data_IF_546450824819
#
_entry.id   IF_546450824819
#
_cell.length_a   1.000
_cell.length_b   1.000
_cell.length_c   1.000
_cell.angle_alpha   90.00
_cell.angle_beta   90.00
_cell.angle_gamma   90.00
#
_symmetry.space_group_name_H-M   'P 1'
#
loop_
_entity.id
_entity.type
_entity.pdbx_description
1 polymer ?
#
# COMPACT_ATOMS: atom_id res chain seq x y z
N UNK A 1 19.33 -0.15 25.98
CA UNK A 1 19.49 1.01 24.64
C UNK A 1 20.11 -0.37 23.79
N UNK A 2 19.63 -0.99 23.02
CA UNK A 2 19.99 -1.74 22.01
C UNK A 2 18.62 -3.01 20.91
N UNK A 3 17.91 -3.13 21.44
CA UNK A 3 16.79 -4.12 20.73
C UNK A 3 15.81 -3.12 19.55
N UNK A 4 15.84 -1.92 19.98
CA UNK A 4 14.92 -1.42 19.19
C UNK A 4 15.43 -1.05 17.89
N UNK A 5 16.72 -0.99 17.49
CA UNK A 5 17.52 -0.96 15.84
C UNK A 5 17.22 -2.09 15.45
N UNK A 6 17.31 -3.31 16.09
CA UNK A 6 17.33 -4.48 15.62
C UNK A 6 15.80 -4.78 14.72
N UNK A 7 14.93 -4.81 15.63
CA UNK A 7 13.42 -4.37 15.22
C UNK A 7 12.88 -4.16 14.05
N UNK A 8 13.73 -2.83 14.00
CA UNK A 8 12.93 -2.06 12.74
C UNK A 8 13.94 -2.45 11.47
N UNK A 9 15.11 -2.60 11.29
CA UNK A 9 16.02 -2.98 10.37
C UNK A 9 15.01 -4.80 9.70
N UNK A 10 14.86 -5.16 11.06
CA UNK A 10 14.11 -6.95 10.41
C UNK A 10 12.77 -6.12 9.64
N UNK A 11 12.15 -5.35 10.18
CA UNK A 11 10.88 -5.23 10.05
C UNK A 11 11.31 -4.65 8.26
N UNK A 12 11.76 -3.30 8.54
CA UNK A 12 12.06 -2.76 6.96
C UNK A 12 12.22 -3.44 5.67
N UNK A 13 12.99 -4.88 5.89
CA UNK A 13 13.56 -5.31 4.64
C UNK A 13 12.03 -6.72 4.25
N UNK A 14 11.51 -7.39 5.60
CA UNK A 14 10.26 -8.04 5.64
C UNK A 14 8.93 -7.17 4.50
N UNK A 15 9.10 -5.87 4.86
CA UNK A 15 8.02 -5.55 4.30
C UNK A 15 8.16 -4.68 2.86
N UNK A 16 9.57 -4.74 2.63
CA UNK A 16 10.48 -4.57 1.33
C UNK A 16 10.06 -5.67 0.10
N UNK A 17 10.44 -7.20 1.09
CA UNK A 17 10.18 -8.40 0.81
C UNK A 17 8.82 -8.19 0.19
N UNK A 18 8.10 -8.29 1.24
CA UNK A 18 6.80 -8.82 0.97
C UNK A 18 5.71 -7.46 -0.25
N UNK A 19 6.32 -6.33 0.03
CA UNK A 19 5.80 -5.29 -1.29
C UNK A 19 6.18 -5.58 -2.75
N UNK A 20 7.34 -5.66 -2.68
CA UNK A 20 8.23 -6.15 -4.19
C UNK A 20 7.40 -7.91 -4.90
N UNK A 21 7.21 -8.89 -4.16
CA UNK A 21 5.93 -9.71 -4.26
C UNK A 21 4.77 -9.91 -4.80
N UNK A 22 4.28 -8.66 -4.10
CA UNK A 22 2.75 -8.90 -4.21
C UNK A 22 2.41 -7.31 -5.40
N UNK A 23 3.22 -6.86 -5.33
CA UNK A 23 3.74 -4.99 -6.21
C UNK A 23 2.96 -6.24 -7.86
N UNK A 24 3.56 -6.88 -8.05
CA UNK A 24 3.38 -7.20 -9.64
C UNK A 24 1.76 -7.77 -9.58
N UNK A 25 1.18 -8.36 -8.60
CA UNK A 25 -0.48 -8.34 -8.74
C UNK A 25 -0.90 -6.89 -9.31
N UNK A 26 -0.92 -5.86 -9.85
CA UNK A 26 -1.20 -4.81 -10.43
C UNK A 26 -2.75 -3.61 -9.63
N UNK A 27 -2.80 -4.54 -7.97
CA UNK A 27 -3.51 -3.83 -6.89
C UNK A 27 -3.32 -2.68 -6.02
N UNK A 28 -2.19 -2.64 -6.66
CA UNK A 28 -1.14 -1.10 -5.68
C UNK A 28 -0.27 -1.89 -4.64
N UNK A 29 0.27 -0.59 -3.81
CA UNK A 29 1.18 -0.77 -2.72
C UNK A 29 0.59 -2.07 -1.84
N UNK A 30 1.13 -3.34 -1.75
CA UNK A 30 0.33 -3.98 -0.86
C UNK A 30 0.89 -3.90 0.67
N UNK A 31 -0.06 -3.74 1.86
CA UNK A 31 0.93 -3.29 3.08
C UNK A 31 0.81 -4.57 4.00
N UNK A 32 1.77 -4.49 4.80
CA UNK A 32 2.64 -5.67 5.44
C UNK A 32 1.47 -5.48 6.56
N UNK A 33 1.46 -4.63 7.16
CA UNK A 33 0.25 -4.23 8.29
C UNK A 33 -0.96 -3.47 7.73
N UNK A 34 -1.76 -4.08 7.45
CA UNK A 34 -3.22 -3.38 7.05
C UNK A 34 -3.87 -2.60 7.94
N UNK A 35 -3.78 -1.38 7.53
CA UNK A 35 -4.27 -0.39 8.54
C UNK A 35 -5.95 -0.39 8.36
N UNK A 36 -6.28 -0.48 10.13
CA UNK A 36 -7.96 -0.47 10.29
C UNK A 36 -8.13 0.84 9.70
N UNK A 37 -9.48 0.35 9.11
CA UNK A 37 -9.83 1.64 8.42
C UNK A 37 -11.32 1.57 9.33
N UNK A 38 -11.91 2.81 9.81
CA UNK A 38 -13.12 3.11 10.58
C UNK A 38 -13.96 2.95 9.86
N UNK A 39 -15.66 2.65 10.36
CA UNK A 39 -16.57 2.51 9.53
C UNK A 39 -17.01 4.03 8.69
N UNK A 40 -16.61 4.69 7.65
CA UNK A 40 -16.68 5.70 6.95
C UNK A 40 -15.55 6.69 6.35
N UNK A 41 -14.40 6.21 7.04
CA UNK A 41 -13.26 6.90 6.20
C UNK A 41 -12.86 5.67 5.05
N UNK A 42 -12.75 6.53 3.78
CA UNK A 42 -11.87 5.77 2.66
C UNK A 42 -10.42 6.77 2.88
N UNK A 43 -9.62 5.41 2.52
CA UNK A 43 -8.28 6.76 2.96
C UNK A 43 -7.66 7.00 1.41
N UNK A 44 -8.77 7.32 0.79
CA UNK A 44 -8.89 8.43 -0.62
C UNK A 44 -8.80 9.65 -0.18
N UNK A 45 -7.57 10.44 -0.59
CA UNK A 45 -7.09 11.61 -0.66
C UNK A 45 -6.10 11.87 1.18
N UNK A 46 -6.39 11.08 1.42
CA UNK A 46 -4.95 11.15 2.65
C UNK A 46 -3.53 11.11 2.09
N UNK A 47 -2.93 11.79 2.85
CA UNK A 47 -1.54 12.32 2.70
C UNK A 47 -0.91 11.50 3.77
N UNK A 48 0.32 10.82 3.46
CA UNK A 48 1.08 10.39 4.27
C UNK A 48 2.42 9.65 4.18
N UNK A 49 3.26 9.21 4.73
CA UNK A 49 4.43 7.69 4.33
C UNK A 49 4.38 6.79 4.79
N UNK A 50 5.21 5.61 4.37
CA UNK A 50 4.98 4.31 4.29
C UNK A 50 6.15 4.27 5.55
N UNK A 51 6.00 2.97 7.20
CA UNK A 51 7.07 3.25 7.54
C UNK A 51 6.93 1.54 7.80
N UNK A 52 7.67 0.78 7.92
CA UNK A 52 7.99 -1.09 8.06
C UNK A 52 6.58 -1.62 7.71
N UNK A 53 5.60 -1.14 6.43
CA UNK A 53 4.85 -1.84 5.99
C UNK A 53 3.31 -1.61 6.56
N UNK A 54 3.36 -0.25 7.07
CA UNK A 54 2.12 0.47 7.89
C UNK A 54 2.19 1.79 7.18
N UNK A 55 0.67 2.03 6.44
CA UNK A 55 0.82 3.65 6.09
C UNK A 55 0.54 4.73 7.70
N UNK A 56 1.42 5.49 7.64
CA UNK A 56 0.99 6.63 8.41
C UNK A 56 0.04 7.76 8.00
N UNK A 57 -0.94 7.65 8.27
CA UNK A 57 -1.36 9.03 7.83
C UNK A 57 -1.01 10.58 8.74
N UNK A 58 -0.71 11.96 7.39
CA UNK A 58 -0.65 13.05 8.12
C UNK A 58 -1.99 13.72 8.10
N UNK A 59 -2.48 13.85 7.17
CA UNK A 59 -3.72 14.32 7.04
C UNK A 59 -4.76 14.18 6.00
N UNK A 60 -5.96 14.29 5.95
CA UNK A 60 -7.24 13.86 4.82
C UNK A 60 -7.14 15.65 3.86
N UNK A 61 -6.61 15.54 2.73
CA UNK A 61 -6.27 16.23 1.66
C UNK A 61 -7.90 16.64 1.21
N UNK A 62 -8.75 15.88 1.27
CA UNK A 62 -10.07 16.01 0.37
C UNK A 62 -11.06 16.86 1.71
N UNK A 63 -10.67 16.64 2.33
CA UNK A 63 -11.93 17.11 3.60
C UNK A 63 -11.65 18.79 4.31
N UNK A 64 -12.86 19.25 4.15
CA UNK A 64 -12.96 20.33 4.47
C UNK A 64 -12.20 20.69 5.88
N UNK A 65 -11.81 21.60 6.18
CA UNK A 65 -10.98 21.87 7.08
C UNK A 65 -11.74 22.20 8.77
N UNK A 66 -12.85 21.61 8.83
CA UNK A 66 -13.72 21.76 9.81
C UNK A 66 -13.56 21.16 10.97
N UNK A 67 -12.71 20.21 11.38
CA UNK A 67 -12.43 19.21 12.38
C UNK A 67 -10.71 20.05 13.07
N UNK A 68 -10.93 20.33 14.33
CA UNK A 68 -9.93 21.07 14.86
C UNK A 68 -9.25 20.04 15.61
N UNK A 69 -9.23 18.79 15.36
CA UNK A 69 -8.44 17.26 15.65
C UNK A 69 -7.73 17.06 14.22
N UNK A 70 -7.76 17.88 13.29
CA UNK A 70 -6.62 17.28 11.85
C UNK A 70 -5.46 18.06 11.85
N UNK A 71 -4.54 18.10 12.14
CA UNK A 71 -3.46 18.83 11.81
C UNK A 71 -3.03 18.85 10.44
N UNK A 72 -3.80 20.20 9.96
CA UNK A 72 -3.98 20.45 8.55
C UNK A 72 -2.78 21.68 8.49
N UNK A 73 -1.55 21.71 7.49
CA UNK A 73 -0.87 22.55 6.99
C UNK A 73 -1.21 23.94 7.23
N UNK A 74 -0.52 25.21 7.17
CA UNK A 74 -0.92 26.20 7.75
C UNK A 74 -1.81 27.02 6.41
N UNK A 75 -1.34 26.91 4.92
CA UNK A 75 -1.71 27.22 3.86
C UNK A 75 -2.65 25.94 3.17
N UNK A 76 -3.53 25.17 4.39
CA UNK A 76 -4.21 24.35 3.82
C UNK A 76 -5.45 24.73 3.09
N UNK A 77 -5.54 24.16 1.67
CA UNK A 77 -6.69 23.99 0.95
C UNK A 77 -7.37 22.48 0.92
N UNK A 78 -8.31 22.33 0.31
CA UNK A 78 -8.55 21.07 0.43
C UNK A 78 -8.62 20.69 -1.30
N UNK A 79 -8.08 19.50 -1.41
CA UNK A 79 -8.02 18.87 -2.62
C UNK A 79 -9.72 19.18 -3.47
N UNK A 80 -9.88 19.82 -4.46
CA UNK A 80 -10.89 20.32 -5.47
C UNK A 80 -11.39 19.13 -6.64
N UNK A 81 -12.00 17.93 -6.29
CA UNK A 81 -11.96 17.05 -7.70
C UNK A 81 -12.79 17.80 -8.49
N UNK A 82 -12.67 17.64 -9.80
CA UNK A 82 -13.93 18.18 -10.60
C UNK A 82 -15.06 17.35 -10.49
N UNK A 83 -16.28 17.19 -10.45
CA UNK A 83 -17.71 16.53 -10.46
C UNK A 83 -18.29 16.11 -8.84
N UNK A 84 -19.65 16.19 -9.16
CA UNK A 84 -20.58 15.94 -7.74
C UNK A 84 -20.25 15.10 -7.20
N UNK A 85 -19.59 15.00 -5.38
CA UNK A 85 -18.95 14.58 -4.62
C UNK A 85 -19.73 12.69 -4.73
N UNK A 86 -20.81 12.21 -5.34
CA UNK A 86 -21.41 11.18 -4.59
C UNK A 86 -20.59 10.36 -6.65
N UNK A 87 -20.18 11.24 -7.30
CA UNK A 87 -19.34 10.74 -8.75
C UNK A 87 -17.57 10.88 -8.70
N UNK A 88 -17.30 11.21 -7.76
CA UNK A 88 -15.58 11.58 -7.64
C UNK A 88 -15.08 10.05 -7.16
N UNK A 89 -15.72 8.64 -6.86
CA UNK A 89 -15.58 7.69 -6.91
C UNK A 89 -15.64 6.52 -7.53
N UNK A 90 -14.89 6.16 -8.58
CA UNK A 90 -15.22 4.66 -8.50
C UNK A 90 -15.40 3.47 -7.88
N UNK A 91 -16.47 2.59 -7.54
CA UNK A 91 -16.04 1.22 -6.76
C UNK A 91 -16.39 0.29 -7.68
N UNK A 92 -14.65 0.17 -8.49
CA UNK A 92 -15.08 -1.05 -9.53
C UNK A 92 -14.92 -2.38 -8.52
N UNK A 93 -16.10 -2.73 -8.85
CA UNK A 93 -16.59 -4.17 -8.41
C UNK A 93 -15.47 -5.05 -9.14
N UNK A 94 -13.96 -4.76 -9.71
CA UNK A 94 -13.35 -6.29 -10.33
C UNK A 94 -12.76 -6.70 -8.50
N UNK A 95 -13.78 -7.57 -8.39
CA UNK A 95 -13.94 -8.61 -6.85
C UNK A 95 -12.70 -8.99 -6.97
N UNK A 96 -11.47 -8.82 -6.43
CA UNK A 96 -10.69 -10.23 -5.62
C UNK A 96 -11.58 -11.07 -5.00
N UNK A 97 -12.10 -12.28 -6.05
CA UNK A 97 -12.66 -12.65 -5.62
C UNK A 97 -12.25 -13.31 -3.99
N UNK A 98 -13.50 -14.59 -2.85
CA UNK A 98 -12.27 -14.89 -1.78
C UNK A 98 -11.40 -16.11 -2.73
N UNK A 99 -10.58 -15.82 -1.99
CA UNK A 99 -9.26 -17.50 -2.47
C UNK A 99 -8.07 -16.91 -2.08
N UNK A 100 -7.28 -17.24 -2.74
CA UNK A 100 -5.36 -16.49 -2.68
C UNK A 100 -4.73 -16.07 -3.73
N UNK A 101 -4.00 -14.72 -2.93
CA UNK A 101 -2.91 -14.40 -4.45
C UNK A 101 -1.96 -14.59 -3.90
N UNK A 102 -0.64 -15.08 -4.84
CA UNK A 102 0.10 -15.42 -4.06
C UNK A 102 0.91 -14.42 -5.08
N UNK A 103 2.57 -14.45 -4.81
CA UNK A 103 3.33 -13.92 -5.71
C UNK A 103 3.78 -14.79 -6.58
N UNK A 104 4.65 -14.58 -7.54
CA UNK A 104 4.93 -15.73 -8.57
C UNK A 104 5.71 -16.63 -8.19
N UNK A 105 5.79 -17.82 -9.09
CA UNK A 105 6.10 -19.27 -8.72
C UNK A 105 5.75 -19.68 -7.44
N UNK A 106 4.62 -19.26 -6.65
CA UNK A 106 4.43 -20.10 -5.91
C UNK A 106 2.67 -20.87 -6.55
N UNK A 107 2.65 -22.09 -6.57
CA UNK A 107 1.66 -22.81 -6.45
C UNK A 107 0.34 -23.11 -5.68
N UNK A 108 -1.09 -22.70 -5.82
CA UNK A 108 -2.07 -23.39 -5.05
C UNK A 108 -1.92 -24.57 -5.30
N UNK A 109 -1.75 -25.71 -4.14
CA UNK A 109 -1.62 -27.19 -3.94
C UNK A 109 -3.23 -27.57 -4.00
N UNK A 110 -4.43 -26.92 -2.95
CA UNK A 110 -5.84 -26.87 -3.02
C UNK A 110 -6.88 -26.69 -3.89
N UNK A 111 -7.69 -26.89 -4.03
CA UNK A 111 -8.58 -26.68 -4.94
C UNK A 111 -9.13 -25.88 -4.39
N UNK A 112 -10.18 -24.51 -5.31
CA UNK A 112 -10.42 -23.11 -4.95
C UNK A 112 -11.78 -23.22 -4.26
N UNK A 113 -12.13 -24.45 -3.65
CA UNK A 113 -13.48 -25.00 -3.18
C UNK A 113 -13.16 -24.94 -1.80
N UNK A 114 -11.63 -25.15 -1.43
CA UNK A 114 -11.42 -25.47 0.00
C UNK A 114 -10.55 -24.45 0.67
N UNK A 115 -10.73 -22.95 -0.35
CA UNK A 115 -10.51 -21.85 0.24
C UNK A 115 -11.89 -21.16 0.74
N UNK A 116 -12.92 -21.53 -0.29
CA UNK A 116 -14.06 -21.09 0.56
C UNK A 116 -14.68 -21.84 1.83
N UNK A 117 -14.16 -22.76 1.60
CA UNK A 117 -14.68 -23.76 2.65
C UNK A 117 -13.68 -24.09 3.84
N UNK A 118 -13.14 -23.47 4.13
CA UNK A 118 -12.14 -23.72 5.08
C UNK A 118 -12.53 -24.48 6.47
N UNK A 119 -12.79 -25.50 6.27
CA UNK A 119 -13.18 -26.37 7.28
C UNK A 119 -12.47 -27.70 7.95
N UNK A 120 -11.39 -27.11 8.78
CA UNK A 120 -10.56 -27.95 9.22
C UNK A 120 -9.19 -28.55 8.70
N UNK A 121 -9.22 -28.03 7.57
CA UNK A 121 -8.31 -29.19 6.64
C UNK A 121 -6.91 -28.04 5.63
N UNK A 122 -6.98 -26.58 6.07
CA UNK A 122 -6.24 -25.32 5.58
C UNK A 122 -6.01 -25.65 4.11
N UNK A 123 -5.15 -24.72 3.70
CA UNK A 123 -4.83 -23.91 2.20
C UNK A 123 -3.21 -24.52 1.94
N UNK A 124 -2.99 -24.99 1.13
CA UNK A 124 -1.57 -25.43 1.06
C UNK A 124 -0.81 -24.93 -0.61
N UNK A 125 0.50 -24.01 -0.21
CA UNK A 125 0.96 -23.09 -1.19
C UNK A 125 2.43 -24.01 -1.45
N UNK A 126 2.73 -24.21 -2.50
CA UNK A 126 4.54 -24.73 -3.03
C UNK A 126 5.31 -23.71 -3.23
N UNK A 127 6.14 -23.64 -2.96
CA UNK A 127 7.31 -22.87 -2.99
C UNK A 127 8.01 -22.72 -4.28
N UNK A 128 8.05 -22.48 -5.71
CA UNK A 128 8.59 -22.87 -6.81
C UNK A 128 10.07 -22.06 -6.58
N UNK A 129 10.49 -21.30 -5.84
CA UNK A 129 11.48 -19.91 -5.50
C UNK A 129 11.63 -19.95 -3.48
N UNK A 130 13.30 -19.83 -3.52
CA UNK A 130 13.42 -19.22 -2.04
C UNK A 130 12.29 -18.35 -1.78
N UNK A 131 12.17 -17.39 -2.16
CA UNK A 131 11.23 -16.74 -1.28
C UNK A 131 10.05 -16.17 -2.01
N UNK A 132 8.73 -15.74 -1.39
CA UNK A 132 7.30 -15.43 -1.67
C UNK A 132 6.20 -14.74 -0.89
N UNK A 133 5.39 -14.26 -1.34
CA UNK A 133 4.32 -13.76 -0.53
C UNK A 133 3.23 -14.51 -0.89
N UNK A 134 2.22 -14.78 -0.15
CA UNK A 134 1.13 -15.50 0.40
C UNK A 134 0.20 -14.02 0.76
N UNK A 135 -1.42 -14.55 0.51
CA UNK A 135 -2.28 -13.20 0.70
C UNK A 135 -3.93 -14.25 0.74
N UNK A 136 -4.04 -14.45 1.87
CA UNK A 136 -5.46 -15.20 1.88
C UNK A 136 -6.99 -14.28 2.15
N UNK A 137 -7.51 -14.46 1.58
CA UNK A 137 -8.93 -13.55 1.64
C UNK A 137 -9.85 -14.48 1.81
N UNK A 138 -10.51 -15.09 2.84
CA UNK A 138 -11.76 -15.48 2.85
C UNK A 138 -12.93 -15.37 2.40
N UNK A 139 -13.23 -13.67 2.46
CA UNK A 139 -14.42 -13.06 1.70
C UNK A 139 -13.39 -12.07 0.65
N UNK A 140 -14.70 -11.74 -0.08
CA UNK A 140 -14.03 -10.72 -1.55
C UNK A 140 -13.78 -9.68 -1.01
N UNK A 141 -12.16 -9.44 -1.80
CA UNK A 141 -12.05 -7.69 -1.56
C UNK A 141 -13.00 -6.47 -2.38
N UNK A 142 -12.66 -5.28 -1.57
CA UNK A 142 -13.52 -4.49 -2.40
C UNK A 142 -12.36 -3.15 -2.90
N UNK A 143 -12.16 -2.56 -4.52
CA UNK A 143 -11.45 -1.67 -4.79
C UNK A 143 -12.53 -0.47 -4.78
N UNK A 144 -11.47 0.73 -4.34
CA UNK A 144 -11.68 1.85 -4.48
C UNK A 144 -10.95 2.67 -4.94
N UNK A 145 -11.46 3.85 -5.96
CA UNK A 145 -10.17 4.56 -6.55
C UNK A 145 -11.21 6.03 -6.96
N UNK A 146 -10.34 6.83 -6.70
CA UNK A 146 -10.22 8.36 -7.57
C UNK A 146 -10.14 8.44 -8.72
N UNK A 147 -11.55 8.91 -9.29
CA UNK A 147 -12.15 8.90 -11.40
C UNK A 147 -10.41 9.24 -11.81
N UNK A 148 -10.39 8.90 -12.98
CA UNK A 148 -8.63 8.87 -13.47
C UNK A 148 -8.83 10.68 -14.15
N UNK A 149 -9.80 11.18 -14.74
CA UNK A 149 -9.68 12.51 -14.63
C UNK A 149 -9.39 13.26 -14.04
N UNK A 150 -9.05 13.08 -12.68
CA UNK A 150 -8.39 13.46 -11.36
C UNK A 150 -6.83 13.96 -11.78
N UNK A 151 -6.15 12.87 -12.14
CA UNK A 151 -4.50 12.80 -12.04
C UNK A 151 -3.62 13.58 -12.18
N UNK A 152 -3.89 15.03 -13.41
CA UNK A 152 -3.22 16.37 -13.22
C UNK A 152 -3.86 17.00 -11.90
N UNK A 153 -4.73 17.20 -11.44
CA UNK A 153 -5.42 17.80 -11.01
C UNK A 153 -4.95 17.65 -9.12
N UNK A 154 -4.31 16.13 -8.92
CA UNK A 154 -4.12 15.91 -7.95
C UNK A 154 -2.54 15.95 -8.15
N UNK A 155 -1.59 15.45 -9.11
CA UNK A 155 -0.58 15.84 -9.28
C UNK A 155 0.24 17.55 -9.37
N UNK A 156 -0.74 18.49 -9.44
CA UNK A 156 -0.91 19.98 -9.57
C UNK A 156 -1.17 20.54 -8.09
N UNK A 157 -1.63 19.50 -7.17
CA UNK A 157 -2.32 20.05 -6.11
C UNK A 157 -1.32 19.31 -4.96
N UNK A 158 -0.78 18.40 -5.34
CA UNK A 158 0.28 17.73 -4.78
C UNK A 158 1.77 18.54 -5.00
N UNK A 159 2.04 18.96 -6.08
CA UNK A 159 3.40 19.87 -6.38
C UNK A 159 3.28 21.36 -5.74
N UNK A 160 1.86 22.29 -5.37
CA UNK A 160 1.33 23.16 -4.57
C UNK A 160 1.93 23.31 -2.94
N UNK A 161 1.99 22.01 -2.45
CA UNK A 161 1.48 21.59 -1.43
C UNK A 161 2.62 21.01 -0.29
N UNK A 162 3.35 20.40 -1.47
CA UNK A 162 4.29 19.63 -1.03
C UNK A 162 6.02 20.07 -0.11
N UNK A 163 6.24 21.56 -0.24
CA UNK A 163 6.90 21.93 0.80
C UNK A 163 6.07 21.61 2.07
N UNK A 164 5.07 21.60 2.28
CA UNK A 164 4.00 22.53 3.61
C UNK A 164 3.77 21.10 4.28
N UNK A 165 3.91 19.69 3.57
CA UNK A 165 3.34 18.66 4.48
C UNK A 165 4.97 17.82 4.40
N UNK A 166 5.98 18.39 3.91
CA UNK A 166 7.31 18.02 4.39
C UNK A 166 7.57 19.04 6.37
N UNK A 167 7.26 20.12 5.58
CA UNK A 167 7.52 20.73 7.45
C UNK A 167 6.65 20.81 8.21
N UNK A 168 5.13 20.24 8.05
CA UNK A 168 3.83 19.48 8.63
C UNK A 168 4.98 17.98 9.55
N UNK A 169 5.00 16.96 8.74
CA UNK A 169 5.97 15.80 8.95
C UNK A 169 7.00 16.34 10.14
N UNK A 170 7.70 17.01 9.66
CA UNK A 170 9.53 17.81 10.55
C UNK A 170 8.65 18.27 11.44
N UNK A 171 7.54 19.49 11.70
CA UNK A 171 7.75 19.70 13.02
C UNK A 171 6.62 18.51 13.71
N UNK A 172 6.01 17.59 13.10
CA UNK A 172 5.67 16.35 13.83
C UNK A 172 5.78 15.31 14.39
N UNK A 173 7.27 15.07 14.15
CA UNK A 173 8.04 14.50 14.47
C UNK A 173 8.64 14.17 15.92
N UNK A 174 8.85 13.36 16.43
CA UNK A 174 9.51 13.15 17.67
C UNK A 174 11.22 13.45 17.26
N UNK A 175 11.58 14.00 18.25
CA UNK A 175 12.72 14.40 17.75
C UNK A 175 14.11 13.61 17.82
N UNK A 176 13.88 12.33 17.92
CA UNK A 176 14.70 11.54 17.54
C UNK A 176 14.42 10.50 16.31
N UNK A 177 13.88 10.75 15.79
CA UNK A 177 13.62 10.28 14.68
C UNK A 177 14.39 11.17 13.41
N UNK A 178 15.78 10.72 13.42
CA UNK A 178 16.49 11.08 12.41
C UNK A 178 16.39 10.36 10.90
N UNK A 179 15.41 9.53 10.34
CA UNK A 179 15.11 9.05 9.73
C UNK A 179 14.55 9.81 8.39
N UNK A 180 15.94 9.54 7.36
CA UNK A 180 16.01 9.92 6.08
C UNK A 180 14.53 10.60 5.64
N UNK A 181 14.45 11.66 5.10
CA UNK A 181 13.40 12.32 4.23
C UNK A 181 12.27 11.42 3.65
N UNK A 182 11.17 10.88 4.71
CA UNK A 182 10.59 9.98 4.24
C UNK A 182 9.90 10.60 2.72
N UNK A 183 9.40 9.52 1.67
CA UNK A 183 8.40 10.40 0.35
C UNK A 183 7.18 10.00 0.88
N UNK A 184 6.62 11.55 0.83
CA UNK A 184 5.35 11.49 0.93
C UNK A 184 4.38 11.06 -0.23
N UNK A 185 3.47 10.59 0.31
CA UNK A 185 2.55 9.92 -0.90
C UNK A 185 0.76 10.15 -0.27
N UNK A 186 0.49 10.41 -1.88
CA UNK A 186 -1.37 11.08 -1.44
C UNK A 186 -2.00 9.63 -1.82
N UNK A 187 -3.01 9.03 -1.21
CA UNK A 187 -3.43 7.77 -1.51
C UNK A 187 -4.84 8.63 -2.47
N UNK A 188 -4.87 7.49 -3.42
CA UNK A 188 -5.79 7.81 -4.88
C UNK A 188 -6.99 6.49 -4.84
N UNK A 189 -6.59 5.24 -4.35
CA UNK A 189 -7.17 4.15 -4.23
C UNK A 189 -6.87 2.87 -3.28
N UNK A 190 -7.85 2.33 -2.94
CA UNK A 190 -7.81 1.25 -1.82
C UNK A 190 -8.23 0.14 -2.27
N UNK A 191 -7.49 -0.99 -2.00
CA UNK A 191 -8.51 -2.52 -1.85
C UNK A 191 -8.62 -3.16 -0.20
N UNK A 192 -10.16 -3.24 0.22
CA UNK A 192 -10.44 -3.34 1.56
C UNK A 192 -10.61 -4.86 1.65
N UNK A 193 -10.52 -5.23 2.79
CA UNK A 193 -10.96 -6.37 3.51
C UNK A 193 -11.42 -6.43 4.23
N UNK A 194 -12.56 -6.89 5.17
CA UNK A 194 -13.08 -7.21 6.37
C UNK A 194 -12.05 -8.61 7.26
N UNK A 195 -11.71 -9.61 5.89
CA UNK A 195 -11.18 -11.30 6.66
C UNK A 195 -9.79 -11.33 6.06
N UNK A 196 -8.83 -11.09 6.34
CA UNK A 196 -7.50 -11.11 5.66
C UNK A 196 -6.68 -11.80 6.30
N UNK A 197 -5.38 -12.78 5.95
CA UNK A 197 -4.08 -13.32 6.29
C UNK A 197 -3.39 -12.99 5.07
N UNK A 198 -2.07 -12.78 5.52
CA UNK A 198 -0.61 -12.49 4.63
C UNK A 198 0.39 -13.26 5.02
N UNK A 199 1.07 -14.09 4.68
CA UNK A 199 2.80 -14.51 4.95
C UNK A 199 3.80 -14.28 3.86
N UNK A 200 5.10 -13.60 4.50
CA UNK A 200 6.06 -13.65 3.68
C UNK A 200 7.24 -15.05 3.79
N UNK A 201 8.01 -15.55 3.41
CA UNK A 201 8.51 -16.77 3.40
C UNK A 201 9.86 -16.44 2.50
N UNK A 202 10.99 -16.94 2.93
CA UNK A 202 12.57 -16.31 2.32
C UNK A 202 13.43 -17.79 2.85
N UNK A 203 14.56 -17.74 2.05
CA UNK A 203 15.45 -18.79 2.33
C UNK A 203 15.26 -20.75 1.96
N UNK A 204 13.77 -20.23 1.54
CA UNK A 204 13.45 -22.08 1.65
C UNK A 204 13.74 -22.81 0.22
N UNK A 205 13.59 -24.13 0.39
CA UNK A 205 13.95 -24.71 -0.84
C UNK A 205 12.92 -24.97 -1.82
N UNK A 206 12.82 -25.36 -2.93
CA UNK A 206 11.70 -24.98 -4.21
C UNK A 206 10.74 -25.95 -3.92
N UNK A 207 10.71 -26.69 -3.34
CA UNK A 207 9.66 -27.77 -2.75
C UNK A 207 8.91 -27.54 -1.46
N UNK A 208 9.28 -26.52 -1.04
CA UNK A 208 8.59 -26.26 0.52
C UNK A 208 7.42 -25.91 0.51
N UNK A 209 6.33 -26.05 1.73
CA UNK A 209 5.10 -26.09 1.59
C UNK A 209 4.97 -25.21 2.25
N UNK A 210 3.95 -24.16 2.16
CA UNK A 210 3.58 -23.59 3.45
C UNK A 210 1.92 -23.87 3.63
N UNK A 211 1.22 -23.67 4.71
CA UNK A 211 0.20 -24.41 4.78
C UNK A 211 -0.55 -23.41 5.55
N UNK A 212 -1.62 -22.74 5.11
CA UNK A 212 -2.98 -21.86 5.85
C UNK A 212 -3.95 -22.54 6.35
N UNK A 213 -3.93 -22.15 7.61
CA UNK A 213 -5.40 -22.89 8.68
C UNK A 213 -6.06 -21.65 8.92
N UNK A 214 -7.30 -21.77 8.94
CA UNK A 214 -8.16 -20.57 9.42
C UNK A 214 -8.50 -21.12 10.63
N UNK A 215 -8.79 -20.05 11.56
CA UNK A 215 -8.94 -20.20 12.89
C UNK A 215 -10.54 -20.69 12.93
N UNK A 216 -10.31 -22.37 14.01
CA UNK A 216 -11.22 -22.62 14.49
C UNK A 216 -11.72 -21.63 15.64
N UNK A 217 -13.41 -21.66 16.07
CA UNK A 217 -13.72 -20.74 18.14
C UNK A 217 -12.57 -20.57 18.63
N UNK A 218 -11.78 -21.46 18.57
CA UNK A 218 -10.60 -21.40 20.01
C UNK A 218 -9.02 -21.46 19.81
N UNK A 219 -9.15 -21.04 17.94
CA UNK A 219 -7.37 -20.94 17.71
C UNK A 219 -7.57 -19.97 16.62
N UNK A 220 -6.27 -19.43 16.59
CA UNK A 220 -5.81 -18.47 15.50
C UNK A 220 -5.47 -18.74 14.47
N UNK A 221 -5.97 -17.88 12.93
CA UNK A 221 -5.24 -18.27 11.78
C UNK A 221 -3.91 -18.08 11.94
N UNK A 222 -3.45 -19.12 11.22
CA UNK A 222 -1.94 -19.34 11.64
C UNK A 222 -1.18 -19.77 9.74
N UNK A 223 -0.10 -19.64 9.80
CA UNK A 223 0.32 -20.24 8.12
C UNK A 223 1.54 -20.75 9.05
N UNK A 224 1.84 -22.03 8.45
CA UNK A 224 3.03 -23.04 8.94
C UNK A 224 4.00 -23.53 7.54
N UNK A 225 5.24 -23.28 7.91
CA UNK A 225 6.41 -23.60 6.72
C UNK A 225 6.79 -25.39 6.40
N UNK A 226 6.80 -26.12 6.14
CA UNK A 226 7.21 -27.40 6.22
C UNK A 226 8.57 -27.07 4.71
N UNK A 227 9.70 -26.96 5.51
CA UNK A 227 10.83 -26.73 4.71
C UNK A 227 12.18 -27.39 6.05
N UNK A 228 12.95 -27.64 5.52
CA UNK A 228 14.56 -27.48 5.80
C UNK A 228 14.83 -26.80 6.73
N UNK A 229 14.78 -25.61 5.70
CA UNK A 229 15.33 -23.91 6.43
C UNK A 229 14.39 -23.00 5.88
N UNK A 230 14.72 -21.68 6.33
CA UNK A 230 13.93 -20.63 5.63
C UNK A 230 12.96 -19.93 6.92
N UNK A 231 12.59 -19.06 6.44
CA UNK A 231 11.74 -18.29 7.71
C UNK A 231 10.62 -17.96 6.96
N UNK A 232 9.52 -17.93 8.08
CA UNK A 232 8.01 -17.40 7.41
C UNK A 232 7.59 -16.47 8.80
N UNK A 233 7.43 -15.23 7.79
CA UNK A 233 6.42 -13.83 8.97
C UNK A 233 5.28 -14.59 8.72
N UNK A 234 4.11 -13.54 9.12
CA UNK A 234 2.57 -13.96 8.59
C UNK A 234 2.19 -13.12 9.90
N UNK A 235 0.72 -12.60 9.45
CA UNK A 235 -0.12 -11.77 10.24
C UNK A 235 -1.54 -11.87 9.47
N UNK A 236 -2.64 -11.63 10.56
CA UNK A 236 -4.20 -12.53 10.21
C UNK A 236 -4.92 -11.22 10.92
N UNK A 237 -6.12 -11.13 10.49
CA UNK A 237 -7.43 -10.05 10.85
C UNK A 237 -8.26 -10.95 11.57
N UNK A 238 -7.91 -12.24 11.18
CA UNK A 238 -9.46 -13.52 11.08
C UNK A 238 -9.08 -14.45 12.49
N UNK A 239 -9.22 -13.53 13.31
CA UNK A 239 -10.06 -13.92 14.96
C UNK A 239 -11.11 -14.14 15.03
N UNK A 240 -12.09 -15.58 14.93
CA UNK A 240 -13.26 -15.70 15.29
C UNK A 240 -13.56 -15.78 16.63
N UNK A 241 -13.84 -14.72 17.38
CA UNK A 241 -14.21 -14.76 18.68
C UNK A 241 -14.07 -13.87 19.42
N UNK A 242 -14.85 -13.04 19.82
CA UNK A 242 -14.55 -11.83 21.27
C UNK A 242 -14.06 -10.36 20.60
N UNK A 243 -14.75 -10.05 20.34
CA UNK A 243 -14.73 -7.95 20.43
C UNK A 243 -13.86 -8.02 21.71
N UNK A 244 -12.71 -7.93 21.74
CA UNK A 244 -11.81 -7.43 23.10
C UNK A 244 -12.73 -6.11 23.30
N UNK A 245 -13.84 -5.89 24.23
CA UNK A 245 -13.77 -4.53 24.62
C UNK A 245 -12.67 -4.09 25.14
N UNK A 246 -12.36 -3.01 23.72
CA UNK A 246 -11.30 -2.47 24.51
C UNK A 246 -11.82 -1.58 25.43
N UNK A 247 -11.20 -1.75 26.65
CA UNK A 247 -11.17 -1.09 27.76
C UNK A 247 -10.30 0.46 27.64
N UNK A 248 -11.43 1.63 26.84
CA UNK A 248 -10.99 2.73 26.85
C UNK A 248 -11.70 2.91 28.45
N UNK A 249 -10.30 3.23 29.37
CA UNK A 249 -10.80 3.54 30.90
C UNK A 249 -11.15 4.99 30.47
N UNK A 250 -12.17 5.20 30.21
CA UNK A 250 -12.57 6.69 29.97
C UNK A 250 -13.99 6.54 30.06
N UNK A 251 -15.19 6.93 31.04
CA UNK A 251 -16.32 6.78 31.78
C UNK A 251 -17.20 7.73 29.99
N UNK A 252 -17.75 6.98 29.25
CA UNK A 252 -18.20 7.88 28.03
C UNK A 252 -20.08 7.48 28.38
N UNK A 253 -20.97 8.59 28.55
CA UNK A 253 -21.68 8.15 28.91
C UNK A 253 -22.63 7.70 27.34
N UNK A 254 -23.18 6.87 27.40
CA UNK A 254 -24.20 6.37 26.15
C UNK A 254 -25.03 7.60 25.94
N UNK A 255 -24.92 8.32 24.52
CA UNK A 255 -25.79 8.78 24.40
C UNK A 255 -27.47 8.37 23.93
N UNK A 256 -28.52 8.84 24.81
CA UNK A 256 -29.91 8.34 24.78
C UNK A 256 -30.59 7.86 23.42
N UNK A 257 -30.00 7.88 22.65
CA UNK A 257 -30.43 7.60 21.30
C UNK A 257 -30.40 5.63 21.08
N UNK A 258 -29.48 4.79 21.87
CA UNK A 258 -29.23 3.27 21.79
C UNK A 258 -30.64 2.27 22.12
N UNK A 259 -31.70 3.54 22.28
CA UNK A 259 -33.17 2.71 23.01
C UNK A 259 -33.91 1.41 21.78
N UNK A 260 -33.66 1.38 20.53
CA UNK A 260 -34.14 0.44 19.65
C UNK A 260 -33.09 -0.33 19.32
N UNK A 261 -33.56 -1.83 19.82
CA UNK A 261 -33.02 -3.15 19.42
C UNK A 261 -33.36 -3.30 18.18
N UNK A 262 -32.47 -2.53 16.74
CA UNK A 262 -32.38 -3.08 16.15
C UNK A 262 -30.75 -3.37 16.07
N UNK A 263 -30.85 -5.26 16.15
CA UNK A 263 -29.37 -6.38 15.97
C UNK A 263 -28.40 -5.46 15.64
N UNK A 264 -26.98 -4.34 15.84
CA UNK A 264 -25.91 -4.04 15.73
C UNK A 264 -24.98 -4.96 16.06
N UNK A 265 -24.99 -5.78 15.36
CA UNK A 265 -23.73 -6.51 14.74
C UNK A 265 -22.91 -5.14 14.25
N UNK A 266 -21.77 -5.43 15.26
CA UNK A 266 -20.82 -4.49 15.09
C UNK A 266 -20.04 -4.36 13.90
N UNK A 267 -20.42 -3.55 12.93
CA UNK A 267 -19.90 -3.53 11.35
C UNK A 267 -18.34 -4.11 11.28
N UNK A 268 -17.84 -5.27 10.77
CA UNK A 268 -16.65 -5.64 10.82
C UNK A 268 -15.75 -4.35 10.57
N UNK A 269 -14.75 -3.68 10.77
CA UNK A 269 -13.46 -3.33 10.68
C UNK A 269 -13.06 -3.33 9.52
N UNK A 270 -13.17 -2.93 8.22
CA UNK A 270 -12.51 -3.19 6.90
C UNK A 270 -10.91 -2.60 7.01
N UNK A 271 -10.34 -3.38 6.66
CA UNK A 271 -9.01 -3.13 6.61
C UNK A 271 -8.02 -2.88 4.93
N UNK A 272 -7.35 -1.88 4.90
CA UNK A 272 -6.99 -1.73 4.09
C UNK A 272 -5.81 -2.21 3.28
N UNK A 273 -5.72 -3.48 2.05
CA UNK A 273 -5.11 -4.05 2.14
C UNK A 273 -3.27 -3.77 1.12
N UNK A 274 -4.21 -2.91 -0.03
CA UNK A 274 -3.47 -2.27 -0.92
C UNK A 274 -3.80 -0.81 -1.09
N UNK A 275 -2.97 -0.04 -1.39
CA UNK A 275 -2.87 1.47 -2.02
C UNK A 275 -2.65 1.68 -3.04
N UNK A 276 -3.36 2.34 -3.99
CA UNK A 276 -3.39 3.24 -5.25
C UNK A 276 -2.61 4.73 -4.59
N UNK A 277 -1.67 5.12 -5.19
CA UNK A 277 -0.87 6.23 -4.67
C UNK A 277 -0.26 7.04 -5.44
N UNK A 278 -0.30 8.43 -5.22
CA UNK A 278 0.70 9.29 -6.19
C UNK A 278 1.97 9.82 -4.95
N UNK A 279 3.12 9.62 -5.86
CA UNK A 279 4.22 9.87 -5.66
C UNK A 279 4.57 11.30 -6.26
N UNK A 280 5.44 12.55 -5.84
CA UNK A 280 5.77 13.65 -6.34
C UNK A 280 7.58 13.73 -5.48
N UNK A 281 8.57 13.87 -6.11
CA UNK A 281 9.77 14.57 -6.29
C UNK A 281 10.17 15.56 -6.94
N UNK A 282 10.91 16.38 -5.98
CA UNK A 282 11.48 17.81 -6.32
C UNK A 282 12.97 17.32 -7.19
N UNK A 283 13.64 18.23 -8.07
CA UNK A 283 14.82 18.43 -8.18
C UNK A 283 15.86 18.24 -7.40
N UNK A 284 16.63 17.59 -6.91
CA UNK A 284 17.77 18.25 -5.48
C UNK A 284 18.21 19.56 -6.67
N UNK A 285 18.63 20.65 -5.77
CA UNK A 285 19.21 21.57 -6.89
C UNK A 285 20.80 21.47 -6.65
N UNK A 286 21.03 20.21 -6.02
CA UNK A 286 22.68 19.96 -6.07
C UNK A 286 22.96 18.53 -6.58
N UNK A 287 21.99 17.98 -7.42
CA UNK A 287 22.22 17.00 -7.71
C UNK A 287 22.92 16.37 -8.58
N UNK A 288 24.58 16.71 -9.57
CA UNK A 288 25.40 16.14 -9.83
C UNK A 288 25.12 14.54 -9.91
N UNK A 289 23.40 13.82 -9.47
CA UNK A 289 23.38 12.71 -9.14
C UNK A 289 23.96 11.78 -10.04
N UNK A 290 24.67 11.70 -11.23
CA UNK A 290 24.94 11.39 -12.43
C UNK A 290 25.92 10.70 -12.18
N UNK A 291 26.79 10.53 -11.36
CA UNK A 291 28.40 10.08 -11.13
C UNK A 291 28.82 9.57 -9.67
N UNK A 292 28.01 9.91 -8.75
CA UNK A 292 28.59 9.20 -7.24
C UNK A 292 27.83 8.33 -6.46
N UNK A 293 26.45 8.15 -6.53
CA UNK A 293 25.97 6.88 -5.88
C UNK A 293 26.23 5.31 -7.07
N UNK A 294 27.42 4.88 -6.86
CA UNK A 294 27.68 3.64 -6.78
C UNK A 294 25.58 3.29 -5.68
N UNK A 295 24.88 2.05 -6.77
CA UNK A 295 24.25 1.86 -6.28
C UNK A 295 23.49 1.01 -4.55
N UNK A 296 23.55 2.29 -3.84
CA UNK A 296 23.04 2.06 -2.24
C UNK A 296 21.10 2.37 -2.74
N UNK A 297 21.12 1.38 -3.61
CA UNK A 297 19.66 1.61 -3.42
C UNK A 297 19.27 1.39 -2.25
N UNK A 298 18.58 2.81 -1.82
CA UNK A 298 17.88 2.96 -0.72
C UNK A 298 16.70 1.68 -0.69
N UNK A 299 16.58 0.90 0.47
CA UNK A 299 16.10 -0.13 0.53
C UNK A 299 14.65 0.35 0.87
N UNK A 300 14.09 1.18 0.71
CA UNK A 300 12.81 2.31 0.79
C UNK A 300 12.13 2.31 -0.51
N UNK A 301 13.13 2.82 -1.66
CA UNK A 301 12.71 3.30 -2.97
C UNK A 301 11.33 1.86 -3.27
N UNK A 302 10.83 2.50 -4.08
CA UNK A 302 9.67 1.12 -4.95
C UNK A 302 9.30 2.02 -6.26
N UNK A 303 9.14 0.81 -7.06
CA UNK A 303 8.66 1.12 -8.32
C UNK A 303 8.36 2.63 -9.27
N UNK A 304 7.80 3.54 -7.63
CA UNK A 304 7.29 4.36 -8.43
C UNK A 304 7.99 5.49 -8.20
N UNK A 305 9.40 5.22 -7.19
CA UNK A 305 10.67 6.34 -6.85
C UNK A 305 11.98 5.77 -8.09
N UNK A 306 11.80 4.93 -8.52
CA UNK A 306 12.52 4.71 -9.96
C UNK A 306 11.97 4.97 -11.13
N UNK A 307 10.54 5.73 -10.93
CA UNK A 307 9.76 6.28 -12.34
C UNK A 307 10.02 7.65 -12.50
N UNK A 308 9.60 8.26 -11.02
CA UNK A 308 10.30 9.11 -10.72
C UNK A 308 11.75 9.90 -11.13
N UNK A 309 12.71 9.22 -10.55
CA UNK A 309 14.16 9.19 -10.45
C UNK A 309 14.42 9.42 -12.14
N UNK A 310 13.81 8.44 -12.88
CA UNK A 310 14.05 8.27 -15.02
C UNK A 310 13.35 9.84 -15.36
N UNK A 311 12.04 9.54 -14.14
CA UNK A 311 11.90 11.36 -15.34
C UNK A 311 12.51 12.54 -15.22
N UNK A 312 12.84 12.58 -13.88
CA UNK A 312 13.65 13.94 -13.76
C UNK A 312 15.50 13.97 -14.25
N UNK A 313 15.73 12.16 -14.83
CA UNK A 313 17.09 12.45 -15.03
C UNK A 313 17.01 13.04 -16.90
N UNK A 314 15.85 12.74 -17.10
CA UNK A 314 15.33 12.61 -18.75
C UNK A 314 14.65 13.68 -19.44
N UNK A 315 14.58 14.69 -18.55
CA UNK A 315 13.48 15.94 -18.42
C UNK A 315 14.69 17.17 -17.84
N UNK A 316 13.79 18.45 -18.57
CA UNK A 316 13.94 19.73 -17.81
C UNK A 316 13.50 19.89 -16.39
N UNK A 317 12.35 19.28 -16.23
CA UNK A 317 11.27 19.38 -15.17
C UNK A 317 12.12 19.75 -13.95
N UNK A 318 11.34 20.66 -12.80
CA UNK A 318 12.12 20.59 -11.78
C UNK A 318 11.12 20.07 -10.76
N UNK A 319 9.94 19.05 -10.81
CA UNK A 319 9.50 17.83 -10.32
C UNK A 319 8.59 16.91 -11.52
N UNK A 320 8.46 15.76 -10.44
CA UNK A 320 8.01 15.02 -11.45
C UNK A 320 6.92 14.25 -10.30
N UNK A 321 6.01 13.84 -11.01
CA UNK A 321 4.99 13.20 -10.25
C UNK A 321 4.18 12.15 -10.50
N UNK A 322 4.21 10.11 -10.09
CA UNK A 322 3.71 9.49 -10.96
C UNK A 322 2.93 8.39 -9.67
N UNK A 323 1.86 7.80 -10.51
CA UNK A 323 1.20 6.80 -9.97
C UNK A 323 1.47 5.71 -9.58
N UNK A 324 1.22 4.49 -9.17
CA UNK A 324 1.20 3.03 -9.29
C UNK A 324 0.90 2.43 -10.66
N UNK A 325 -0.37 2.91 -10.62
CA UNK A 325 -1.02 2.92 -12.46
C UNK A 325 0.06 3.13 -13.29
N UNK A 326 0.70 3.96 -13.52
CA UNK A 326 1.85 4.45 -14.40
C UNK A 326 3.09 3.26 -14.34
N UNK A 327 3.40 2.60 -13.62
CA UNK A 327 4.64 1.88 -13.42
C UNK A 327 3.61 0.46 -14.21
N UNK A 328 2.09 0.19 -13.64
CA UNK A 328 1.44 -0.93 -14.41
C UNK A 328 1.52 -1.06 -16.28
N UNK A 329 1.21 0.57 -16.25
CA UNK A 329 0.71 0.95 -18.41
C UNK A 329 2.08 0.71 -18.82
N UNK A 330 3.36 0.65 -18.75
CA UNK A 330 4.40 0.41 -18.87
C UNK A 330 4.80 -1.02 -19.26
N UNK A 331 3.92 -1.91 -18.37
CA UNK A 331 3.88 -3.12 -18.89
C UNK A 331 3.14 -4.06 -19.86
N UNK A 332 1.79 -3.32 -20.25
CA UNK A 332 1.04 -4.08 -20.98
C UNK A 332 0.61 -5.43 -21.09
N UNK A 333 0.57 -5.77 -19.42
CA UNK A 333 0.32 -7.52 -19.54
C UNK A 333 1.75 -8.22 -19.48
N UNK A 334 2.86 -7.58 -20.07
CA UNK A 334 4.57 -8.48 -19.50
C UNK A 334 4.32 -8.42 -18.00
N UNK A 335 5.49 -9.09 -17.67
CA UNK A 335 5.64 -9.48 -16.45
C UNK A 335 6.48 -8.07 -15.76
N UNK A 336 6.56 -7.60 -14.87
CA UNK A 336 7.30 -6.52 -14.09
C UNK A 336 8.39 -7.22 -13.71
N UNK A 337 9.61 -6.52 -13.64
CA UNK A 337 10.86 -7.23 -13.78
C UNK A 337 11.11 -7.06 -12.67
N UNK A 338 12.36 -7.40 -11.70
CA UNK A 338 12.62 -7.29 -10.50
C UNK A 338 13.23 -5.99 -10.14
N UNK A 339 12.82 -5.30 -8.72
CA UNK A 339 13.45 -3.34 -8.57
C UNK A 339 14.26 -3.25 -9.09
N UNK A 340 15.77 -4.25 -8.63
CA UNK A 340 16.58 -4.00 -8.68
C UNK A 340 17.10 -4.05 -10.46
N UNK A 341 16.00 -4.45 -11.46
CA UNK A 341 16.16 -4.57 -12.75
C UNK A 341 15.20 -3.31 -13.32
N UNK A 342 14.64 -2.83 -12.80
CA UNK A 342 13.39 -2.27 -13.26
C UNK A 342 14.44 -0.06 -13.49
N UNK A 343 15.59 -0.06 -13.16
CA UNK A 343 16.08 0.99 -13.25
C UNK A 343 16.49 0.97 -14.88
N UNK A 344 17.24 -0.48 -15.28
CA UNK A 344 17.80 -0.50 -16.67
C UNK A 344 16.66 -0.64 -17.18
N UNK A 345 15.53 -1.75 -16.84
CA UNK A 345 14.44 -1.72 -18.46
C UNK A 345 13.73 0.00 -18.47
N UNK A 346 13.61 0.90 -17.90
CA UNK A 346 13.31 1.92 -18.01
C UNK A 346 14.14 3.07 -18.88
N UNK A 347 15.40 2.50 -18.97
CA UNK A 347 16.51 3.35 -20.12
C UNK A 347 16.64 2.46 -21.31
N UNK A 348 16.31 1.23 -21.06
CA UNK A 348 15.67 0.24 -22.25
C UNK A 348 14.73 0.33 -23.44
N UNK A 349 13.66 0.64 -22.38
CA UNK A 349 12.01 0.88 -22.68
C UNK A 349 12.46 2.45 -23.74
N UNK A 350 13.08 3.11 -22.67
CA UNK A 350 12.77 4.86 -22.85
C UNK A 350 11.87 5.82 -23.39
N UNK A 351 10.56 5.35 -22.42
CA UNK A 351 9.27 5.43 -22.46
C UNK A 351 9.64 7.29 -22.50
N UNK A 352 8.31 7.23 -23.21
CA UNK A 352 8.01 9.09 -23.30
C UNK A 352 7.62 9.84 -22.51
N UNK A 353 8.33 11.09 -21.95
CA UNK A 353 7.85 11.50 -20.78
C UNK A 353 7.15 13.17 -21.70
N UNK A 354 6.02 13.36 -20.92
CA UNK A 354 5.31 14.45 -21.32
C UNK A 354 5.50 16.17 -20.04
N UNK A 355 6.07 17.21 -20.58
CA UNK A 355 6.40 17.85 -19.47
C UNK A 355 5.20 18.89 -20.24
N UNK A 356 4.29 19.26 -18.92
CA UNK A 356 3.09 20.06 -18.90
C UNK A 356 3.36 21.89 -18.60
N UNK A 357 2.70 22.72 -18.92
CA UNK A 357 3.38 24.52 -18.78
C UNK A 357 3.34 24.72 -17.33
N UNK A 358 3.00 24.00 -16.31
CA UNK A 358 3.61 24.23 -14.92
C UNK A 358 4.69 23.53 -14.77
N UNK A 359 5.64 22.58 -15.45
CA UNK A 359 7.10 22.02 -15.51
C UNK A 359 6.63 20.65 -14.75
N UNK A 360 5.26 20.57 -14.46
CA UNK A 360 4.58 19.30 -13.81
C UNK A 360 4.92 18.43 -14.60
N UNK A 361 5.71 16.88 -14.98
CA UNK A 361 5.59 15.48 -15.86
C UNK A 361 5.44 14.50 -15.43
N UNK A 362 4.75 14.28 -16.54
CA UNK A 362 3.90 12.43 -16.22
C UNK A 362 4.55 11.52 -17.51
N UNK A 363 4.47 10.62 -17.23
CA UNK A 363 4.66 9.62 -18.64
C UNK A 363 3.49 9.37 -18.83
N UNK A 364 3.77 9.09 -20.28
CA UNK A 364 2.48 9.60 -21.53
C UNK A 364 3.20 7.70 -21.61
N UNK A 365 1.93 6.25 -21.61
CA UNK A 365 2.28 5.33 -22.37
C UNK A 365 1.26 5.59 -23.57
N UNK A 366 1.83 5.43 -24.85
CA UNK A 366 1.21 5.26 -25.87
C UNK A 366 0.79 4.01 -26.18
N UNK A 367 -0.13 3.49 -25.64
CA UNK A 367 -0.76 1.85 -25.81
C UNK A 367 -1.98 1.69 -24.79
N UNK A 368 -3.38 1.97 -24.79
CA UNK A 368 -4.12 1.76 -24.66
C UNK A 368 -5.26 1.59 -25.21
N UNK A 369 -5.42 0.59 -25.83
CA UNK A 369 -6.58 -0.08 -26.88
C UNK A 369 -7.66 0.77 -26.91
N UNK A 370 -8.24 0.82 -28.58
CA UNK A 370 -9.12 1.55 -28.88
C UNK A 370 -10.64 0.61 -28.66
#
# INVERSE_FOLDING_TARGET
MTSKGLFGVQNSALHAAYSEQLFSLGLGLPLLHPYPVDLGDLLLGEVGYMDNGTFHRLYKAMSPNDNARQRTPRSYMPLSLSGSLGSKFTRDTIPIGPGAVCSEGITCLSKYDDVQRIGGRGVAFQAGRPSGSIMVLPEAATRYRLDCDSDRSIASYMLRHYQDWHEELSTSAPQNDTSSAKTLMLISGCVRSAHWANATFYGVDSTATVTFRRASEREHSSFTLASSSGELHHHSSLSSGTVGTVSHSGEWANPAWTQSEITLTPSRLKHALFLSYYKLRLRSPSSNYAQSRQVETDEHEDYVDYLLAYILRHSSAEAAAAHDGDVYALFEGNKIPRKHEFARFLEDLAPRIDVDQAGLVSIRVEGGLD
#
